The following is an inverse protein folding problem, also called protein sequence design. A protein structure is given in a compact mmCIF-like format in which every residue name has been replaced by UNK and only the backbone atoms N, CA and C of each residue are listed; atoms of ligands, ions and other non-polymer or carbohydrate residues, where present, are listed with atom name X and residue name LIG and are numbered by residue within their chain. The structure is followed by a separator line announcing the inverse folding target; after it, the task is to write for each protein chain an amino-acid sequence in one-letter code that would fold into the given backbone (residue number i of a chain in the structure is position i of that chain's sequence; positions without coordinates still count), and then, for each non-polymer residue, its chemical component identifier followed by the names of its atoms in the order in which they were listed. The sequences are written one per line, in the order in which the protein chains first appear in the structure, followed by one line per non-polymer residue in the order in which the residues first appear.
data_IF_216928943506
#
_entry.id   IF_216928943506
#
_cell.length_a   1.000
_cell.length_b   1.000
_cell.length_c   1.000
_cell.angle_alpha   90.00
_cell.angle_beta   90.00
_cell.angle_gamma   90.00
#
_symmetry.space_group_name_H-M   'P 1'
#
loop_
_entity.id
_entity.type
_entity.pdbx_description
1 polymer ?
#
# COMPACT_ATOMS: atom_id res chain seq x y z
N UNK A 1 1.14 -16.69 8.28
CA UNK A 1 1.19 -16.56 7.17
C UNK A 1 1.68 -15.05 6.94
N UNK A 2 3.23 -14.53 6.47
CA UNK A 2 3.37 -13.37 6.19
C UNK A 2 2.21 -12.45 5.01
N UNK A 3 2.64 -11.63 5.21
CA UNK A 3 1.83 -10.96 3.60
C UNK A 3 2.97 -11.09 2.41
N UNK A 4 4.07 -10.87 2.71
CA UNK A 4 4.85 -11.34 1.36
C UNK A 4 4.40 -13.12 0.88
N UNK A 5 3.99 -13.84 1.95
CA UNK A 5 4.11 -15.13 1.42
C UNK A 5 2.70 -15.08 0.79
N UNK A 6 1.55 -14.75 1.28
CA UNK A 6 0.59 -14.17 0.71
C UNK A 6 0.93 -13.79 -1.11
N UNK A 7 1.53 -12.98 -0.86
CA UNK A 7 1.83 -11.88 -2.07
C UNK A 7 2.30 -13.17 -3.37
N UNK A 8 3.33 -14.01 -2.90
CA UNK A 8 3.80 -14.97 -3.74
C UNK A 8 3.05 -16.57 -4.16
N UNK A 9 2.14 -16.66 -3.37
CA UNK A 9 1.29 -17.72 -3.18
C UNK A 9 0.28 -17.05 -4.79
N UNK A 10 -0.20 -16.26 -4.23
CA UNK A 10 -0.81 -15.05 -5.76
C UNK A 10 -0.19 -15.06 -6.72
N UNK A 11 0.87 -14.68 -7.21
CA UNK A 11 2.15 -14.79 -8.11
C UNK A 11 2.10 -16.00 -8.70
N UNK A 12 2.14 -16.97 -8.17
CA UNK A 12 2.27 -18.62 -8.44
C UNK A 12 0.85 -18.84 -8.93
N UNK A 13 -0.26 -18.90 -8.79
CA UNK A 13 -1.65 -18.87 -8.98
C UNK A 13 -1.91 -18.41 -10.28
N UNK A 14 -1.06 -16.82 -10.27
CA UNK A 14 -0.93 -15.92 -11.75
C UNK A 14 -0.24 -16.85 -12.46
N UNK A 15 1.05 -17.30 -12.32
CA UNK A 15 1.38 -18.47 -13.18
C UNK A 15 0.92 -19.21 -13.80
N UNK A 16 0.72 -20.40 -12.97
CA UNK A 16 -0.03 -21.28 -13.15
C UNK A 16 -1.21 -21.61 -14.12
N UNK A 17 -1.78 -19.97 -14.16
CA UNK A 17 -3.40 -19.43 -15.11
C UNK A 17 -3.27 -20.40 -16.33
N UNK A 18 -4.06 -20.57 -16.89
CA UNK A 18 -4.51 -20.44 -18.43
C UNK A 18 -4.37 -19.55 -19.08
N UNK A 19 -4.58 -18.99 -18.19
CA UNK A 19 -4.60 -17.48 -19.12
C UNK A 19 -3.73 -16.75 -20.02
N UNK A 20 -3.95 -15.78 -20.78
CA UNK A 20 -2.98 -15.17 -22.19
C UNK A 20 -1.69 -14.59 -20.98
N UNK A 21 -0.36 -14.52 -21.23
CA UNK A 21 0.70 -14.02 -20.66
C UNK A 21 0.17 -12.54 -21.01
N UNK A 22 -0.13 -12.18 -21.79
CA UNK A 22 -0.92 -10.48 -21.61
C UNK A 22 -1.66 -10.36 -20.30
N UNK A 23 -2.34 -10.80 -20.21
CA UNK A 23 -3.21 -10.74 -18.70
C UNK A 23 -2.62 -11.45 -17.65
N UNK A 24 -1.88 -12.31 -17.58
CA UNK A 24 -0.76 -12.69 -16.43
C UNK A 24 0.25 -11.27 -16.00
N UNK A 25 0.65 -10.74 -16.86
CA UNK A 25 1.22 -9.07 -17.03
C UNK A 25 0.59 -8.26 -16.44
N UNK A 26 -0.78 -8.11 -16.77
CA UNK A 26 -1.47 -6.88 -16.35
C UNK A 26 -1.91 -7.44 -14.39
N UNK A 27 -2.29 -8.66 -14.31
CA UNK A 27 -2.05 -9.44 -13.03
C UNK A 27 -0.88 -9.15 -11.99
N UNK A 28 -0.19 -9.16 -12.45
CA UNK A 28 1.39 -9.30 -11.88
C UNK A 28 1.69 -7.42 -11.49
N UNK A 29 1.42 -6.53 -12.35
CA UNK A 29 1.50 -5.20 -12.53
C UNK A 29 0.47 -4.79 -11.05
N UNK A 30 -0.91 -5.18 -11.22
CA UNK A 30 -2.00 -4.98 -10.12
C UNK A 30 -1.29 -5.18 -8.78
N UNK A 31 -0.72 -6.04 -8.53
CA UNK A 31 0.18 -6.60 -7.16
C UNK A 31 1.67 -6.00 -7.19
N UNK A 32 1.93 -4.94 -7.93
CA UNK A 32 3.30 -4.31 -8.12
C UNK A 32 2.83 -3.03 -7.63
N UNK A 33 1.10 -2.83 -8.55
CA UNK A 33 1.09 -1.27 -8.01
C UNK A 33 0.68 -1.20 -6.18
N UNK A 34 -0.01 -2.36 -5.51
CA UNK A 34 0.38 -2.27 -4.30
C UNK A 34 1.13 -2.29 -3.85
N UNK A 35 2.38 -2.69 -3.98
CA UNK A 35 3.71 -2.46 -2.87
C UNK A 35 3.98 -1.29 -3.53
N UNK A 36 4.20 -0.89 -4.64
CA UNK A 36 4.26 1.15 -4.86
C UNK A 36 3.19 1.76 -3.91
N UNK A 37 2.26 1.68 -3.70
CA UNK A 37 1.13 2.30 -3.80
C UNK A 37 1.66 2.04 -1.90
N UNK A 38 1.65 1.20 -1.67
CA UNK A 38 2.12 1.27 -0.06
C UNK A 38 3.81 1.71 0.36
N UNK A 39 4.52 1.29 -0.29
CA UNK A 39 5.85 2.91 -0.06
C UNK A 39 5.95 4.02 -0.18
N UNK A 40 4.56 4.15 -1.05
CA UNK A 40 4.38 6.39 -0.98
C UNK A 40 3.47 6.33 -0.21
N UNK A 41 2.90 5.57 0.50
CA UNK A 41 1.61 6.45 1.66
C UNK A 41 2.77 6.11 3.19
N UNK A 42 3.59 5.08 2.99
CA UNK A 42 4.59 5.30 4.17
C UNK A 42 5.44 6.18 4.08
N UNK A 43 5.96 6.40 2.62
CA UNK A 43 7.26 7.40 2.85
C UNK A 43 5.89 8.95 3.09
N UNK A 44 4.93 9.36 2.76
CA UNK A 44 4.16 10.48 3.37
C UNK A 44 3.63 10.92 4.31
N UNK A 45 2.97 9.76 4.90
CA UNK A 45 2.81 10.05 6.42
C UNK A 45 4.18 9.75 7.17
N UNK A 46 5.89 9.30 6.83
CA UNK A 46 6.78 9.65 7.53
C UNK A 46 7.20 11.24 7.52
N UNK A 47 7.28 11.55 5.99
CA UNK A 47 7.27 13.07 6.15
C UNK A 47 6.33 14.16 6.55
N UNK A 48 5.25 13.62 6.42
CA UNK A 48 4.15 14.79 7.75
C UNK A 48 4.64 14.49 8.80
N UNK A 49 4.60 12.99 9.83
CA UNK A 49 5.21 13.36 11.25
C UNK A 49 6.42 14.08 11.72
N UNK A 50 7.80 13.67 10.36
CA UNK A 50 8.70 14.79 10.62
C UNK A 50 8.47 16.62 10.41
N UNK A 51 8.20 16.69 9.11
CA UNK A 51 7.58 18.08 9.25
C UNK A 51 6.80 18.98 10.17
N UNK A 52 5.89 17.98 11.15
CA UNK A 52 5.06 18.44 12.03
C UNK A 52 5.86 18.41 13.33
N UNK A 53 6.95 17.56 13.81
CA UNK A 53 8.37 17.44 14.65
C UNK A 53 8.96 18.65 14.39
N UNK A 54 9.58 19.15 13.52
CA UNK A 54 10.28 20.69 12.91
C UNK A 54 9.99 21.47 13.20
N UNK A 55 8.32 21.26 12.98
CA UNK A 55 7.69 23.13 13.03
C UNK A 55 7.45 23.62 14.28
N UNK A 56 7.97 24.78 14.42
CA UNK A 56 8.37 25.19 15.90
C UNK A 56 7.11 26.35 15.89
N UNK A 57 5.74 25.82 15.25
CA UNK A 57 4.69 26.37 15.50
C UNK A 57 4.40 27.96 15.85
N UNK A 58 5.07 28.29 14.91
CA UNK A 58 5.21 30.29 15.01
C UNK A 58 4.46 30.51 14.14
N UNK A 59 3.32 29.41 13.49
CA UNK A 59 2.21 30.16 12.20
C UNK A 59 2.59 30.89 11.19
N UNK A 60 4.27 30.66 10.32
CA UNK A 60 4.13 30.86 9.08
C UNK A 60 2.95 30.30 8.21
N UNK A 61 2.74 31.44 7.25
CA UNK A 61 1.35 30.65 6.31
C UNK A 61 2.37 30.30 5.32
N UNK A 62 3.66 30.13 5.20
CA UNK A 62 4.00 29.11 3.97
C UNK A 62 4.37 27.55 4.75
N UNK A 63 4.56 27.72 5.50
CA UNK A 63 4.45 26.31 6.53
C UNK A 63 3.37 26.02 6.80
N UNK A 64 2.56 26.75 6.83
CA UNK A 64 0.84 25.87 7.41
C UNK A 64 0.67 25.50 5.47
N UNK A 65 0.96 25.84 4.41
CA UNK A 65 0.29 25.78 3.05
C UNK A 65 1.24 24.21 2.94
N UNK A 66 2.46 24.17 3.27
CA UNK A 66 3.16 22.95 3.24
C UNK A 66 2.66 21.63 3.81
N UNK A 67 2.52 22.00 5.36
CA UNK A 67 1.80 21.08 5.98
C UNK A 67 0.18 20.38 5.20
N UNK A 68 -0.53 21.15 5.06
CA UNK A 68 -1.84 20.86 4.60
C UNK A 68 -1.91 20.68 3.34
N UNK A 69 -0.65 20.42 2.54
CA UNK A 69 -0.58 19.85 0.94
C UNK A 69 -0.01 18.54 1.57
N UNK A 70 1.12 18.44 2.42
CA UNK A 70 1.34 17.11 2.78
C UNK A 70 0.24 16.22 3.17
N UNK A 71 -0.79 16.92 3.81
CA UNK A 71 -1.90 16.24 4.78
C UNK A 71 -3.11 15.91 3.45
N UNK A 72 -3.02 16.53 1.94
CA UNK A 72 -3.96 16.45 1.38
C UNK A 72 -3.33 15.18 0.63
N UNK A 73 -2.43 15.13 0.18
CA UNK A 73 -1.50 14.21 -0.41
C UNK A 73 -1.41 12.80 0.08
N UNK A 74 -1.61 12.84 1.76
CA UNK A 74 -1.58 11.49 2.52
C UNK A 74 -2.95 10.96 2.32
N UNK A 75 -4.43 11.67 2.10
CA UNK A 75 -5.50 11.42 1.74
C UNK A 75 -5.59 10.78 0.44
N UNK A 76 -5.36 11.67 -0.41
CA UNK A 76 -5.19 11.02 -1.91
C UNK A 76 -4.65 9.55 -1.67
N UNK A 77 -3.23 9.43 -1.23
CA UNK A 77 -2.11 8.20 -1.26
C UNK A 77 -3.71 7.08 -0.49
N UNK A 78 -3.69 7.66 0.58
CA UNK A 78 -4.69 6.38 1.42
C UNK A 78 -5.56 6.10 0.37
N UNK A 79 -6.73 6.90 0.19
CA UNK A 79 -8.04 7.00 -0.58
C UNK A 79 -7.88 5.93 -1.67
N UNK A 80 -6.26 5.91 -2.39
CA UNK A 80 -6.13 5.34 -3.81
C UNK A 80 -5.68 3.56 -2.86
N UNK A 81 -4.79 3.50 -1.89
CA UNK A 81 -4.48 2.39 -1.67
C UNK A 81 -5.33 1.15 -1.38
N UNK A 82 -6.81 2.00 -0.72
CA UNK A 82 -7.86 1.09 -0.45
C UNK A 82 -8.59 0.50 -1.74
N UNK A 83 -8.37 1.64 -2.78
CA UNK A 83 -8.77 0.95 -4.46
C UNK A 83 -7.94 -0.26 -4.60
N UNK A 84 -6.52 -0.02 -4.71
CA UNK A 84 -5.50 -1.03 -4.81
C UNK A 84 -5.79 -2.25 -4.20
N UNK A 85 -5.93 -2.33 -2.41
CA UNK A 85 -6.11 -3.12 -2.05
C UNK A 85 -7.46 -4.04 -1.93
N UNK A 86 -8.60 -3.14 -2.51
CA UNK A 86 -9.88 -3.87 -3.14
C UNK A 86 -9.67 -4.77 -4.78
N UNK A 87 -8.88 -4.73 -5.03
CA UNK A 87 -8.54 -4.59 -6.42
C UNK A 87 -7.74 -6.40 -6.73
N UNK A 88 -6.52 -6.36 -5.61
CA UNK A 88 -5.49 -7.32 -5.04
C UNK A 88 -6.62 -8.73 -4.51
N UNK A 89 -7.67 -8.11 -3.61
CA UNK A 89 -8.41 -9.19 -2.53
C UNK A 89 -9.50 -9.93 -3.92
N UNK A 90 -9.99 -9.01 -4.74
CA UNK A 90 -10.40 -9.70 -5.93
C UNK A 90 -9.55 -10.77 -6.50
N UNK A 91 -8.71 -10.28 -6.96
CA UNK A 91 -7.72 -10.91 -7.68
C UNK A 91 -7.81 -12.33 -7.13
N UNK A 92 -7.43 -12.45 -5.49
CA UNK A 92 -7.44 -13.48 -4.49
C UNK A 92 -8.30 -14.07 -4.64
N UNK A 93 -9.68 -14.02 -4.42
CA UNK A 93 -10.80 -14.34 -4.22
C UNK A 93 -11.06 -15.15 -5.69
N UNK A 94 -10.56 -14.85 -6.75
CA UNK A 94 -10.41 -15.24 -7.85
C UNK A 94 -9.81 -16.91 -8.26
N UNK A 95 -8.65 -16.57 -7.45
CA UNK A 95 -7.83 -17.54 -7.30
C UNK A 95 -8.40 -18.36 -6.35
N UNK A 96 -8.85 -18.27 -5.33
CA UNK A 96 -9.55 -19.49 -4.53
C UNK A 96 -9.00 -19.15 -3.01
N UNK A 97 -7.79 -17.89 -3.15
CA UNK A 97 -6.75 -17.64 -1.94
C UNK A 97 -7.73 -16.17 -0.95
N UNK A 98 -7.34 -16.90 0.03
CA UNK A 98 -7.55 -15.77 1.15
C UNK A 98 -7.43 -14.36 0.99
N UNK A 99 -8.13 -13.43 1.19
CA UNK A 99 -7.75 -12.25 1.24
C UNK A 99 -6.72 -11.49 1.56
N UNK A 100 -5.63 -10.56 1.16
CA UNK A 100 -4.19 -10.26 1.13
C UNK A 100 -4.41 -9.34 2.42
N UNK A 101 -5.62 -8.73 2.58
CA UNK A 101 -6.16 -7.63 3.63
C UNK A 101 -7.62 -8.30 4.05
N UNK A 102 -7.38 -8.94 5.36
CA UNK A 102 -8.71 -9.10 6.39
C UNK A 102 -8.75 -8.37 7.58
N UNK A 103 -8.31 -6.85 7.75
CA UNK A 103 -8.76 -6.48 8.93
C UNK A 103 -10.05 -5.18 9.04
N UNK A 104 -9.95 -4.60 9.36
CA UNK A 104 -11.49 -3.28 9.43
C UNK A 104 -11.03 -2.70 8.61
N UNK A 105 -11.64 -2.09 8.17
CA UNK A 105 -11.58 -0.95 7.14
C UNK A 105 -11.50 0.37 7.35
N UNK A 106 -10.82 0.59 8.57
CA UNK A 106 -10.44 1.76 9.28
C UNK A 106 -9.12 2.81 8.54
N UNK A 107 -9.03 4.00 8.26
CA UNK A 107 -8.12 4.54 7.69
C UNK A 107 -6.70 4.04 8.73
N UNK A 108 -6.90 3.85 9.84
CA UNK A 108 -5.54 3.10 10.79
C UNK A 108 -4.96 1.80 10.48
N UNK A 109 -6.48 0.98 10.19
CA UNK A 109 -6.13 -0.08 10.35
C UNK A 109 -5.10 -0.73 9.01
N UNK A 110 -5.78 -0.25 7.88
CA UNK A 110 -5.15 0.09 6.65
C UNK A 110 -3.83 0.73 6.45
N UNK A 111 -3.44 1.92 7.42
CA UNK A 111 -2.15 2.16 7.41
C UNK A 111 -0.85 1.59 7.99
N UNK A 112 -1.80 0.53 9.07
CA UNK A 112 -0.94 -0.40 9.53
C UNK A 112 -0.65 -1.29 8.60
N UNK A 113 -1.55 -1.93 8.07
CA UNK A 113 -1.39 -3.02 7.02
C UNK A 113 -0.28 -2.94 6.28
N UNK A 114 -0.24 -1.17 5.64
CA UNK A 114 0.74 -0.70 4.53
C UNK A 114 2.24 -0.83 4.88
N UNK A 115 2.09 -0.32 6.11
CA UNK A 115 3.22 -0.64 6.66
C UNK A 115 4.03 -2.07 6.78
N UNK A 116 2.94 -2.69 7.49
CA UNK A 116 3.64 -4.33 7.76
C UNK A 116 3.93 -5.03 6.24
N UNK A 117 3.06 -4.62 5.29
CA UNK A 117 4.07 -4.95 3.65
C UNK A 117 5.53 -4.38 3.83
N UNK A 118 5.53 -2.84 3.85
CA UNK A 118 6.48 -2.62 3.93
C UNK A 118 8.05 -2.93 4.57
N UNK A 119 7.43 -2.97 5.68
CA UNK A 119 8.72 -3.61 6.62
C UNK A 119 8.80 -5.31 6.36
N UNK A 120 7.81 -6.26 6.29
CA UNK A 120 8.17 -7.68 5.39
C UNK A 120 9.34 -7.79 4.23
N UNK A 121 9.35 -6.63 3.62
CA UNK A 121 10.14 -6.73 2.10
C UNK A 121 11.22 -5.76 2.61
N UNK A 122 11.44 -4.84 3.90
CA UNK A 122 12.69 -4.68 3.80
C UNK A 122 13.46 -5.75 5.20
N UNK A 123 12.63 -6.30 5.90
CA UNK A 123 13.36 -7.41 6.66
C UNK A 123 13.79 -8.11 6.06
N UNK A 124 12.89 -8.53 4.99
CA UNK A 124 14.09 -9.69 3.69
C UNK A 124 14.98 -8.98 2.81
N UNK A 125 15.40 -8.17 3.09
CA UNK A 125 16.54 -7.39 2.20
C UNK A 125 17.97 -8.26 2.43
N UNK A 126 18.72 -8.65 1.09
CA UNK A 126 20.15 -9.44 0.98
C UNK A 126 20.58 -8.37 1.37
#
# INVERSE_FOLDING_TARGET
MGIKQRVNLLIQAIETDKSEETLKTRKKQMIKNLLESSLKYVHIVVIQGVEIQVDNGDGDPQRLQELASIDQNRSRAHDSIIGVINAVNRMCVHYELAPIYQGKETRRDIGDFTLEIVSEYFADRL
#
